data_IF_063585356211
#
_entry.id   IF_063585356211
#
_cell.length_a   1.000
_cell.length_b   1.000
_cell.length_c   1.000
_cell.angle_alpha   90.00
_cell.angle_beta   90.00
_cell.angle_gamma   90.00
#
_symmetry.space_group_name_H-M   'P 1'
#
loop_
_entity.id
_entity.type
_entity.pdbx_description
1 polymer ?
#
# COMPACT_ATOMS: atom_id res chain seq x y z
N UNK A 1 10.49 47.62 28.20
CA UNK A 1 10.49 46.82 27.10
C UNK A 1 10.07 45.29 27.15
N UNK A 2 8.44 44.72 27.05
CA UNK A 2 7.84 43.77 27.22
C UNK A 2 7.86 43.08 25.90
N UNK A 3 8.12 41.83 26.20
CA UNK A 3 8.26 40.59 25.33
C UNK A 3 7.21 40.38 25.24
N UNK A 4 6.68 39.73 23.92
CA UNK A 4 5.50 39.25 23.50
C UNK A 4 6.36 37.83 23.09
N UNK A 5 5.42 37.38 24.17
CA UNK A 5 5.15 35.63 24.03
C UNK A 5 4.19 35.37 22.48
N UNK A 6 5.00 34.98 21.46
CA UNK A 6 3.56 34.71 20.58
C UNK A 6 3.60 33.61 21.35
N UNK A 7 1.92 32.77 21.19
CA UNK A 7 1.10 32.03 21.55
C UNK A 7 1.46 30.67 20.67
N UNK A 8 1.74 29.21 20.94
CA UNK A 8 1.72 28.86 20.02
C UNK A 8 0.46 28.40 19.07
N UNK A 9 0.76 28.46 17.64
CA UNK A 9 -0.64 28.39 17.04
C UNK A 9 -0.85 26.41 16.95
N UNK A 10 -1.65 26.59 17.83
CA UNK A 10 -2.48 25.05 17.61
C UNK A 10 -3.09 25.12 16.40
N UNK A 11 -2.58 24.23 15.56
CA UNK A 11 -3.33 23.56 14.83
C UNK A 11 -4.16 22.74 15.28
N UNK A 12 -5.77 22.97 15.23
CA UNK A 12 -6.73 22.73 15.56
C UNK A 12 -6.96 21.89 14.24
N UNK A 13 -6.51 20.55 13.97
CA UNK A 13 -6.94 19.80 12.59
C UNK A 13 -8.69 19.30 12.74
N UNK A 14 -8.78 20.03 11.87
CA UNK A 14 -10.08 19.49 11.19
C UNK A 14 -10.54 18.67 11.41
N UNK A 15 -11.31 18.27 12.17
CA UNK A 15 -11.92 16.58 12.48
C UNK A 15 -12.37 16.69 11.10
N UNK A 16 -12.29 15.23 10.89
CA UNK A 16 -13.48 14.71 9.49
C UNK A 16 -14.93 15.10 9.50
N UNK A 17 -15.16 15.42 10.70
CA UNK A 17 -16.63 15.98 11.07
C UNK A 17 -16.82 17.16 9.96
N UNK A 18 -15.80 18.24 9.76
CA UNK A 18 -15.94 19.16 8.74
C UNK A 18 -15.49 19.11 7.06
N UNK A 19 -15.32 17.71 7.15
CA UNK A 19 -14.95 17.71 5.11
C UNK A 19 -16.36 17.31 4.58
N UNK A 20 -16.51 18.88 3.91
CA UNK A 20 -17.64 18.90 2.72
C UNK A 20 -17.79 18.20 1.87
N UNK A 21 -16.94 17.21 1.18
CA UNK A 21 -16.49 16.26 -0.03
C UNK A 21 -17.03 14.86 0.18
N UNK A 22 -16.61 14.17 -1.03
CA UNK A 22 -16.40 12.79 -0.83
C UNK A 22 -14.63 12.29 -0.59
N UNK A 23 -14.93 11.26 -0.07
CA UNK A 23 -13.35 10.86 0.09
C UNK A 23 -12.90 9.32 -0.17
N UNK A 24 -12.13 8.90 -0.72
CA UNK A 24 -12.23 7.35 -0.47
C UNK A 24 -11.49 7.39 0.83
N UNK A 25 -12.68 6.36 1.59
CA UNK A 25 -12.45 6.22 2.91
C UNK A 25 -11.47 5.24 3.47
N UNK A 26 -11.94 4.23 3.01
CA UNK A 26 -11.02 3.38 3.59
C UNK A 26 -10.80 1.93 2.65
N UNK A 27 -9.61 0.82 2.86
CA UNK A 27 -9.46 -0.19 1.70
C UNK A 27 -9.76 -1.54 2.78
N UNK A 28 -10.80 -2.28 2.49
CA UNK A 28 -10.52 -3.61 3.06
C UNK A 28 -9.63 -4.78 2.39
N UNK A 29 -8.48 -5.67 3.41
CA UNK A 29 -7.77 -6.67 2.70
C UNK A 29 -7.57 -7.47 3.72
N UNK A 30 -7.10 -8.52 2.64
CA UNK A 30 -7.05 -9.72 3.90
C UNK A 30 -6.06 -10.64 3.91
N UNK A 31 -5.42 -11.16 4.40
CA UNK A 31 -4.45 -11.66 4.78
C UNK A 31 -3.71 -13.73 4.81
N UNK A 32 -2.90 -14.40 4.70
CA UNK A 32 -3.43 -15.89 4.86
C UNK A 32 -2.85 -16.52 6.21
N UNK A 33 -3.51 -17.03 6.46
CA UNK A 33 -3.70 -17.80 8.24
C UNK A 33 -2.34 -17.79 8.60
N UNK A 34 -2.30 -17.09 9.79
CA UNK A 34 -1.40 -16.64 10.62
C UNK A 34 0.03 -15.55 10.27
N UNK A 35 -0.52 -14.87 8.76
CA UNK A 35 0.53 -13.88 8.72
C UNK A 35 0.42 -12.69 9.30
N UNK A 36 -0.21 -12.20 10.21
CA UNK A 36 -0.51 -11.08 10.59
C UNK A 36 0.03 -10.20 11.14
N UNK A 37 1.52 -10.52 11.83
CA UNK A 37 2.65 -9.88 11.69
C UNK A 37 3.81 -9.39 10.19
N UNK A 38 3.40 -9.94 9.76
CA UNK A 38 3.93 -9.72 7.98
C UNK A 38 3.20 -8.56 7.34
N UNK A 39 2.04 -8.50 7.56
CA UNK A 39 0.93 -7.14 7.34
C UNK A 39 1.57 -5.97 8.22
N UNK A 40 1.81 -5.95 9.13
CA UNK A 40 2.26 -4.70 9.93
C UNK A 40 3.55 -3.98 9.44
N UNK A 41 4.69 -5.21 9.43
CA UNK A 41 6.05 -4.80 8.78
C UNK A 41 5.78 -4.62 7.17
N UNK A 42 4.95 -4.49 6.34
CA UNK A 42 5.04 -4.66 4.77
C UNK A 42 4.60 -3.03 4.99
N UNK A 43 3.38 -2.83 6.01
CA UNK A 43 2.66 -1.23 6.07
C UNK A 43 4.08 -0.11 6.55
N UNK A 44 4.45 -1.10 8.04
CA UNK A 44 6.00 -0.31 8.25
C UNK A 44 6.97 -0.07 7.02
N UNK A 45 6.95 -0.71 6.49
CA UNK A 45 7.98 -0.84 5.25
C UNK A 45 7.69 0.32 4.01
N UNK A 46 6.07 0.84 4.23
CA UNK A 46 5.88 1.38 3.14
C UNK A 46 5.32 2.43 3.93
N UNK A 47 5.95 3.07 5.05
CA UNK A 47 5.95 4.05 6.14
C UNK A 47 4.70 4.45 6.47
N UNK A 48 4.01 3.49 6.67
CA UNK A 48 2.20 3.57 7.35
C UNK A 48 2.43 3.42 8.54
N UNK A 49 1.24 3.65 9.23
CA UNK A 49 1.07 3.23 11.39
C UNK A 49 0.97 2.00 11.15
N UNK A 50 0.67 1.00 12.13
CA UNK A 50 -0.59 0.16 12.39
C UNK A 50 -0.10 -0.21 13.73
N UNK A 51 -1.50 -0.05 14.25
CA UNK A 51 -2.13 -0.21 15.31
C UNK A 51 -2.80 -2.14 15.75
N UNK A 52 -2.67 -2.33 16.61
CA UNK A 52 -2.67 -3.95 16.81
C UNK A 52 -3.80 -3.52 17.73
N UNK A 53 -5.03 -4.16 17.76
CA UNK A 53 -6.63 -3.93 18.81
C UNK A 53 -6.46 -5.22 19.15
N UNK A 54 -5.83 -6.23 18.83
CA UNK A 54 -6.12 -7.45 19.66
C UNK A 54 -7.47 -8.22 18.65
N UNK A 55 -8.33 -7.19 17.86
CA UNK A 55 -9.81 -7.88 17.48
C UNK A 55 -9.26 -7.76 16.26
N UNK A 56 -10.40 -8.71 14.94
CA UNK A 56 -10.53 -9.27 13.85
C UNK A 56 -9.40 -8.85 12.72
N UNK A 57 -9.34 -7.28 12.87
CA UNK A 57 -8.65 -6.26 11.90
C UNK A 57 -7.24 -5.62 12.54
N UNK A 58 -6.27 -6.17 12.00
CA UNK A 58 -5.20 -4.56 11.92
C UNK A 58 -5.73 -3.88 11.41
N UNK A 59 -5.30 -2.60 11.86
CA UNK A 59 -5.91 -1.03 11.64
C UNK A 59 -4.85 -0.75 10.90
N UNK A 60 -4.45 0.13 10.11
CA UNK A 60 -2.93 0.54 8.92
C UNK A 60 -3.51 2.14 8.94
N UNK A 61 -3.18 3.11 9.55
CA UNK A 61 -3.24 4.44 9.53
C UNK A 61 -2.73 4.72 7.84
N UNK A 62 -2.85 5.93 6.58
CA UNK A 62 -1.63 5.77 5.61
C UNK A 62 -1.05 6.62 6.01
N UNK A 63 -1.43 7.85 7.14
CA UNK A 63 -0.58 8.97 7.75
C UNK A 63 0.35 8.57 8.52
N UNK A 64 1.61 9.23 8.55
CA UNK A 64 2.11 9.11 9.89
C UNK A 64 1.44 9.77 11.16
N UNK A 65 1.66 9.01 12.00
CA UNK A 65 0.95 9.31 13.44
C UNK A 65 -0.50 9.51 13.18
N UNK A 66 -0.90 9.10 12.39
CA UNK A 66 -2.36 9.30 12.31
C UNK A 66 -2.95 8.34 13.51
N UNK A 67 -4.25 8.49 14.56
CA UNK A 67 -4.90 7.87 15.23
C UNK A 67 -6.12 7.71 14.68
N UNK A 68 -6.44 8.25 13.95
CA UNK A 68 -7.69 7.69 13.56
C UNK A 68 -7.73 6.43 13.07
N UNK A 69 -8.75 6.12 13.42
CA UNK A 69 -9.18 4.12 13.44
C UNK A 69 -10.27 3.93 12.20
N UNK A 70 -10.57 5.59 11.55
CA UNK A 70 -12.22 4.57 11.10
C UNK A 70 -12.02 5.57 9.29
N UNK A 71 -11.14 6.56 9.03
CA UNK A 71 -10.59 7.37 8.45
C UNK A 71 -9.79 7.05 7.62
N UNK A 72 -9.39 7.57 6.21
CA UNK A 72 -7.96 7.80 5.14
C UNK A 72 -6.91 6.06 6.00
N UNK A 73 -7.82 4.95 6.22
CA UNK A 73 -7.48 3.92 6.83
C UNK A 73 -7.50 2.41 5.77
N UNK A 74 -6.18 1.55 5.86
CA UNK A 74 -6.37 0.64 5.60
C UNK A 74 -6.74 -1.01 6.39
N UNK A 75 -7.58 -1.84 6.53
CA UNK A 75 -7.86 -2.55 7.41
C UNK A 75 -7.21 -3.52 6.67
N UNK A 76 -7.08 -5.10 7.73
CA UNK A 76 -6.84 -6.03 6.70
C UNK A 76 -7.02 -7.30 8.13
N UNK A 77 -7.79 -8.27 7.83
CA UNK A 77 -8.59 -9.26 8.56
C UNK A 77 -7.49 -10.61 7.84
N UNK A 78 -7.92 -11.49 8.65
CA UNK A 78 -7.15 -13.09 8.13
C UNK A 78 -8.57 -13.27 7.40
N UNK A 79 -7.36 -14.12 6.13
CA UNK A 79 -8.86 -15.09 4.90
C UNK A 79 -9.78 -15.47 5.71
N UNK A 80 -11.17 -15.74 5.50
CA UNK A 80 -12.30 -17.02 5.64
C UNK A 80 -11.27 -17.92 5.47
N UNK A 81 -12.74 -18.89 5.76
CA UNK A 81 -12.16 -20.37 5.51
C UNK A 81 -12.74 -20.36 3.97
N UNK A 82 -13.61 -20.15 3.42
CA UNK A 82 -14.30 -20.00 2.66
C UNK A 82 -13.65 -18.95 1.01
N UNK A 83 -13.12 -18.36 1.51
CA UNK A 83 -12.18 -17.72 0.49
C UNK A 83 -10.59 -18.55 0.77
N UNK A 84 -10.47 -18.86 1.88
CA UNK A 84 -8.89 -19.48 2.20
C UNK A 84 -9.00 -21.16 0.74
N UNK A 85 -10.21 -21.77 1.47
CA UNK A 85 -10.63 -23.03 0.53
C UNK A 85 -10.33 -22.52 -0.87
N UNK A 86 -11.02 -21.48 -1.76
CA UNK A 86 -11.15 -21.19 -2.93
C UNK A 86 -9.89 -20.64 -3.74
N UNK A 87 -8.78 -19.96 -2.92
CA UNK A 87 -7.24 -19.68 -3.55
C UNK A 87 -6.33 -20.95 -2.95
N UNK A 88 -6.72 -21.84 -2.46
CA UNK A 88 -5.81 -22.89 -2.19
C UNK A 88 -5.84 -23.52 -3.52
N UNK A 89 -7.32 -23.88 -4.04
CA UNK A 89 -7.13 -24.43 -5.34
C UNK A 89 -7.14 -23.56 -6.54
N UNK A 90 -7.29 -22.43 -6.30
CA UNK A 90 -6.61 -21.29 -7.43
C UNK A 90 -5.32 -21.33 -7.71
N UNK A 91 -4.76 -21.50 -6.36
CA UNK A 91 -2.84 -21.85 -6.49
C UNK A 91 -2.55 -23.19 -6.73
N UNK A 92 -3.11 -24.24 -6.68
CA UNK A 92 -3.02 -25.67 -7.44
C UNK A 92 -3.25 -25.42 -8.46
N UNK A 93 -4.61 -24.87 -9.12
CA UNK A 93 -4.47 -24.76 -10.50
C UNK A 93 -3.66 -23.93 -11.53
N UNK A 94 -3.20 -22.89 -10.89
CA UNK A 94 -2.02 -21.95 -11.19
C UNK A 94 -0.85 -22.97 -11.84
N UNK A 95 -0.36 -24.07 -10.73
CA UNK A 95 0.67 -24.90 -10.45
C UNK A 95 0.30 -25.86 -11.85
N UNK A 96 -0.72 -26.80 -11.78
CA UNK A 96 -1.04 -27.83 -12.68
C UNK A 96 -1.43 -28.33 -14.40
N UNK A 97 -2.37 -26.79 -14.18
CA UNK A 97 -3.05 -26.21 -15.52
C UNK A 97 -2.07 -25.60 -16.38
N UNK A 98 -1.20 -25.64 -17.63
CA UNK A 98 -0.70 -24.83 -18.34
C UNK A 98 -1.53 -23.99 -18.85
N UNK A 99 -2.50 -23.81 -19.48
CA UNK A 99 -3.06 -22.75 -19.78
C UNK A 99 -3.38 -22.03 -19.13
N UNK A 100 -3.89 -22.45 -17.71
CA UNK A 100 -3.94 -20.79 -17.14
C UNK A 100 -2.18 -20.16 -16.72
N UNK A 101 -1.37 -21.21 -16.20
CA UNK A 101 -0.51 -20.98 -16.10
C UNK A 101 0.37 -19.32 -16.72
N UNK A 102 0.20 -19.73 -17.94
CA UNK A 102 0.52 -19.40 -19.32
C UNK A 102 -0.12 -18.04 -18.83
N UNK A 103 -1.14 -18.19 -18.96
CA UNK A 103 -2.34 -16.85 -19.13
C UNK A 103 -1.71 -15.91 -17.88
N UNK A 104 -1.68 -16.47 -16.45
CA UNK A 104 -1.15 -15.98 -15.22
C UNK A 104 0.14 -14.94 -15.79
N UNK A 105 0.95 -15.90 -15.96
CA UNK A 105 2.27 -15.41 -16.56
C UNK A 105 2.46 -13.99 -17.36
N UNK A 106 1.59 -13.90 -18.21
CA UNK A 106 1.72 -13.03 -18.97
C UNK A 106 0.43 -11.87 -18.40
N UNK A 107 -0.80 -12.32 -17.52
CA UNK A 107 -0.87 -11.16 -16.68
C UNK A 107 0.37 -10.47 -15.72
N UNK A 108 1.29 -11.28 -14.89
CA UNK A 108 1.58 -11.18 -13.86
C UNK A 108 3.49 -9.91 -14.58
N UNK A 109 2.96 -10.23 -16.61
CA UNK A 109 4.43 -9.44 -17.22
C UNK A 109 3.44 -8.19 -17.49
N UNK A 110 2.20 -8.29 -17.72
CA UNK A 110 1.99 -6.93 -17.79
C UNK A 110 1.97 -6.03 -16.62
N UNK A 111 1.76 -6.33 -15.28
CA UNK A 111 1.84 -5.55 -14.21
C UNK A 111 3.49 -5.21 -13.92
N UNK A 112 4.21 -5.56 -14.43
CA UNK A 112 5.96 -5.42 -14.53
C UNK A 112 6.01 -4.03 -15.78
N UNK A 113 5.51 -4.13 -16.81
CA UNK A 113 6.02 -3.59 -17.83
C UNK A 113 4.84 -2.17 -18.07
N UNK A 114 3.61 -2.57 -17.39
CA UNK A 114 2.48 -1.62 -17.61
C UNK A 114 1.78 -1.51 -16.31
N UNK A 115 2.04 -1.28 -15.11
CA UNK A 115 1.39 -1.56 -13.67
C UNK A 115 0.00 -0.48 -13.86
N UNK A 116 0.60 0.80 -14.07
CA UNK A 116 -0.82 2.08 -14.61
C UNK A 116 -1.94 1.68 -14.87
N UNK A 117 -2.34 0.26 -15.92
CA UNK A 117 -3.14 -0.63 -16.06
C UNK A 117 -3.63 -1.64 -15.83
N UNK A 118 -3.41 -2.06 -14.20
CA UNK A 118 -3.94 -3.33 -13.37
C UNK A 118 -4.25 -2.47 -12.20
N UNK A 119 -4.92 -3.40 -11.70
CA UNK A 119 -5.62 -3.16 -10.41
C UNK A 119 -4.71 -2.92 -9.07
N UNK A 120 -4.96 -1.55 -8.66
CA UNK A 120 -4.13 -1.22 -7.50
C UNK A 120 -4.43 0.28 -6.88
N UNK A 121 -3.74 0.19 -5.77
CA UNK A 121 -4.29 1.35 -4.78
C UNK A 121 -3.37 2.14 -4.54
N UNK A 122 -3.47 3.82 -4.80
CA UNK A 122 -2.24 4.74 -4.09
C UNK A 122 -2.07 4.91 -2.74
N UNK A 123 -0.95 5.01 -2.54
CA UNK A 123 -0.43 5.77 -1.32
C UNK A 123 -0.03 7.12 -1.52
N UNK A 124 -0.10 7.91 -0.82
CA UNK A 124 0.37 9.42 -1.64
C UNK A 124 1.37 9.80 -0.77
N UNK A 125 2.61 10.13 -0.95
CA UNK A 125 3.46 10.95 -0.13
C UNK A 125 3.91 12.67 -0.45
N UNK A 126 4.04 13.13 0.65
CA UNK A 126 4.03 14.50 1.00
C UNK A 126 5.09 15.13 0.00
N UNK A 127 5.91 14.46 -0.43
CA UNK A 127 7.09 15.15 -1.65
C UNK A 127 7.94 14.02 -2.16
N UNK A 128 8.43 14.47 -3.09
CA UNK A 128 9.52 13.49 -4.22
C UNK A 128 10.56 12.98 -3.03
N UNK A 129 10.88 13.86 -2.04
CA UNK A 129 12.14 13.13 -1.20
C UNK A 129 12.16 12.40 -0.35
N UNK A 130 10.40 12.76 0.07
CA UNK A 130 10.25 11.28 0.98
C UNK A 130 10.11 10.11 0.21
N UNK A 131 9.18 10.33 -1.23
CA UNK A 131 9.04 9.20 -1.79
C UNK A 131 10.02 8.09 -1.79
N UNK A 132 11.28 8.90 -2.71
CA UNK A 132 12.67 8.61 -2.66
C UNK A 132 13.37 7.78 -1.62
N UNK A 133 13.17 8.58 -0.33
CA UNK A 133 13.71 7.61 0.88
C UNK A 133 13.37 6.38 1.29
N UNK A 134 11.49 6.29 0.76
CA UNK A 134 10.98 5.33 1.28
C UNK A 134 11.72 3.95 0.26
N UNK A 135 11.20 4.63 -1.18
CA UNK A 135 12.26 3.36 -1.89
C UNK A 135 13.05 2.99 -1.69
N UNK A 136 14.01 4.00 -1.08
CA UNK A 136 15.38 3.45 -1.02
C UNK A 136 15.38 2.51 0.61
N UNK A 137 14.49 2.82 1.23
CA UNK A 137 14.31 2.35 2.23
C UNK A 137 13.95 0.83 1.76
N UNK A 138 12.54 0.53 0.81
CA UNK A 138 12.47 -0.71 0.25
C UNK A 138 13.64 -1.76 -0.07
N UNK A 139 14.40 -1.31 -1.28
CA UNK A 139 15.44 -1.40 -2.12
C UNK A 139 16.68 -2.43 -0.87
N UNK A 140 16.51 -1.73 0.44
CA UNK A 140 17.92 -2.07 1.47
C UNK A 140 17.68 -2.70 2.71
N UNK A 141 16.21 -2.22 2.80
CA UNK A 141 16.17 -2.00 4.86
C UNK A 141 15.00 -3.23 5.00
N UNK A 142 14.49 -3.61 4.37
CA UNK A 142 13.59 -4.41 4.22
C UNK A 142 14.01 -5.82 5.95
N UNK A 143 13.02 -5.95 6.67
CA UNK A 143 12.96 -7.09 7.56
C UNK A 143 13.19 -8.47 6.69
N UNK A 144 13.97 -9.31 6.95
CA UNK A 144 13.97 -10.58 6.37
C UNK A 144 12.79 -11.45 5.95
N UNK A 145 11.79 -11.18 6.68
CA UNK A 145 10.73 -12.45 6.61
C UNK A 145 9.92 -11.30 5.81
N UNK A 146 9.52 -10.11 5.06
CA UNK A 146 9.41 -10.16 4.06
C UNK A 146 10.02 -9.54 2.92
N UNK A 147 11.06 -9.84 2.61
CA UNK A 147 12.02 -9.62 1.43
C UNK A 147 11.56 -10.58 0.86
N UNK A 148 11.68 -9.92 -0.81
CA UNK A 148 10.61 -10.99 -1.82
C UNK A 148 9.41 -11.26 -1.50
N UNK A 149 9.13 -10.95 -0.54
CA UNK A 149 7.39 -10.60 -0.71
C UNK A 149 7.16 -8.96 -0.61
N UNK A 150 7.59 -8.20 -0.89
CA UNK A 150 7.41 -7.28 -1.27
C UNK A 150 8.73 -6.36 -1.78
N UNK A 151 8.25 -5.83 -3.59
CA UNK A 151 9.16 -5.54 -4.16
C UNK A 151 8.91 -4.28 -5.13
N UNK A 152 9.65 -3.74 -5.50
CA UNK A 152 9.60 -2.35 -6.39
C UNK A 152 9.36 -3.30 -7.54
N UNK A 153 8.27 -2.82 -8.57
CA UNK A 153 8.40 -3.49 -9.95
C UNK A 153 8.68 -2.59 -10.70
N UNK A 154 8.45 -1.16 -10.79
CA UNK A 154 8.62 -0.21 -11.43
C UNK A 154 8.37 1.28 -10.76
N UNK A 155 9.08 2.51 -10.99
CA UNK A 155 9.10 3.81 -10.95
C UNK A 155 8.85 4.64 -12.00
N UNK A 156 8.75 5.80 -12.56
CA UNK A 156 8.20 6.54 -13.33
C UNK A 156 8.68 7.69 -12.82
N UNK A 157 9.77 8.31 -13.01
CA UNK A 157 10.12 9.87 -12.52
C UNK A 157 9.63 10.75 -13.43
N UNK A 158 9.11 12.44 -13.66
CA UNK A 158 9.58 13.27 -14.55
C UNK A 158 10.13 13.00 -15.44
N UNK A 159 10.05 13.04 -16.74
CA UNK A 159 10.93 12.82 -17.88
C UNK A 159 10.99 11.04 -18.18
N UNK A 160 10.70 10.60 -17.40
CA UNK A 160 10.76 9.15 -17.82
C UNK A 160 10.13 8.23 -18.80
N UNK A 161 10.24 7.20 -19.87
CA UNK A 161 9.59 6.90 -20.52
C UNK A 161 8.44 6.33 -19.90
N UNK A 162 6.88 6.67 -19.96
CA UNK A 162 5.80 5.63 -19.40
C UNK A 162 5.68 7.10 -18.20
N UNK A 163 5.97 7.55 -17.83
CA UNK A 163 5.46 8.76 -16.87
C UNK A 163 4.29 9.44 -17.61
N UNK A 164 3.79 9.41 -16.22
CA UNK A 164 2.31 10.71 -16.52
C UNK A 164 2.49 11.76 -16.61
N UNK A 165 3.10 12.40 -15.69
CA UNK A 165 3.43 14.09 -15.88
C UNK A 165 4.48 13.99 -15.27
N UNK A 166 5.31 15.12 -15.83
CA UNK A 166 6.50 15.95 -14.76
C UNK A 166 6.03 16.42 -13.43
N UNK A 167 4.55 16.19 -13.28
CA UNK A 167 4.62 17.09 -11.48
C UNK A 167 4.71 15.79 -10.64
N UNK A 168 4.44 14.53 -11.50
CA UNK A 168 4.66 13.28 -10.48
C UNK A 168 5.64 12.46 -10.69
N UNK A 169 6.16 11.45 -9.61
CA UNK A 169 6.67 10.11 -9.11
C UNK A 169 5.32 9.61 -8.85
N UNK A 170 5.41 8.54 -9.74
CA UNK A 170 4.67 7.13 -9.50
C UNK A 170 5.32 6.12 -9.63
N UNK A 171 5.45 5.27 -8.47
CA UNK A 171 5.97 3.80 -8.09
C UNK A 171 5.29 2.54 -7.55
N UNK A 172 5.68 1.68 -8.59
CA UNK A 172 4.47 0.40 -8.02
C UNK A 172 5.00 -0.88 -7.14
N UNK A 173 4.69 -1.45 -6.30
CA UNK A 173 5.39 -2.51 -5.46
C UNK A 173 4.18 -3.55 -5.37
N UNK A 174 4.50 -4.83 -5.79
CA UNK A 174 3.93 -5.69 -5.48
C UNK A 174 4.09 -6.44 -4.20
N UNK A 175 3.10 -7.21 -3.41
CA UNK A 175 3.23 -8.12 -2.17
C UNK A 175 2.72 -9.07 -2.59
N UNK A 176 2.75 -10.34 -1.91
CA UNK A 176 1.80 -11.34 -1.79
C UNK A 176 0.90 -11.72 -0.15
N UNK A 177 1.55 -10.45 0.59
CA UNK A 177 1.38 -10.74 1.86
C UNK A 177 -0.30 -10.18 2.29
N UNK A 178 -0.68 -9.35 1.61
CA UNK A 178 -1.97 -8.60 1.90
C UNK A 178 -2.12 -7.94 0.75
N UNK A 179 -4.19 -8.00 0.70
CA UNK A 179 -4.28 -8.13 -0.81
C UNK A 179 -5.79 -7.78 -0.42
N UNK A 180 -6.37 -6.29 -1.93
CA UNK A 180 -8.02 -5.81 -1.76
C UNK A 180 -7.80 -6.89 -2.71
N UNK A 181 -8.43 -8.42 -2.59
CA UNK A 181 -9.03 -9.20 -3.74
C UNK A 181 -8.37 -10.63 -3.33
N UNK A 182 -7.57 -10.87 -4.32
CA UNK A 182 -7.09 -12.36 -4.29
C UNK A 182 -6.12 -12.59 -3.72
N UNK A 183 -5.33 -13.21 -3.21
CA UNK A 183 -4.19 -14.07 -2.43
C UNK A 183 -3.29 -14.74 -3.25
N UNK A 184 -4.37 -15.05 -4.31
CA UNK A 184 -3.20 -15.91 -5.33
C UNK A 184 -2.18 -14.65 -6.30
N UNK A 185 -3.27 -13.91 -6.59
CA UNK A 185 -2.08 -12.71 -7.21
C UNK A 185 -1.44 -12.27 -6.72
N UNK A 186 -1.85 -11.68 -5.11
CA UNK A 186 -1.18 -10.64 -4.94
C UNK A 186 -1.72 -9.36 -4.99
N UNK A 187 -0.94 -7.95 -4.12
CA UNK A 187 -1.61 -6.63 -4.44
C UNK A 187 -0.41 -5.88 -4.99
N UNK A 188 -0.89 -5.10 -5.56
CA UNK A 188 -0.50 -3.95 -5.88
C UNK A 188 -0.26 -2.42 -5.70
N UNK A 189 0.40 -1.76 -5.55
CA UNK A 189 0.32 -0.70 -4.61
C UNK A 189 1.20 0.43 -5.09
N UNK A 190 0.24 1.43 -5.46
CA UNK A 190 1.12 2.35 -6.20
C UNK A 190 1.46 4.02 -5.01
N UNK A 191 2.84 4.06 -5.07
CA UNK A 191 3.70 4.83 -3.94
C UNK A 191 3.75 6.44 -4.92
N UNK A 192 3.03 6.95 -5.16
CA UNK A 192 2.80 8.46 -5.75
C UNK A 192 3.45 9.68 -4.73
N UNK A 193 4.00 10.47 -5.53
CA UNK A 193 4.44 12.02 -4.77
C UNK A 193 4.09 13.30 -5.78
N UNK A 194 3.51 14.22 -6.03
CA UNK A 194 3.42 15.13 -6.72
C UNK A 194 3.97 16.46 -6.01
N UNK A 195 4.39 17.26 -7.30
CA UNK A 195 4.61 18.57 -6.73
C UNK A 195 4.05 19.88 -7.49
N UNK A 196 3.61 20.41 -6.70
CA UNK A 196 2.77 21.51 -7.43
C UNK A 196 3.85 22.53 -7.39
N UNK A 197 3.09 23.29 -8.76
CA UNK A 197 3.73 24.12 -9.76
C UNK A 197 3.96 25.64 -9.11
#
# INVERSE_FOLDING_TARGET
MAKTMKAPIAMKGAQLVDFKGRMLNHIEMIYRPGERSLVGKVFQALGCGVIETGGTYLLLPIGPGETDSLNNIAYASEVTKEQWAFEQELAKQLKTNPALSAAYKGYDQKFRKEPQLTTHFGIRYPSFAKLEAQLQHIRTGLPPEIRGRLEICSVFRPGDPGSLSNTIIQAFVKTDVVVAGLLTLGQHIELQAQQLE
#
